data_IF_537069314942
#
_entry.id   IF_537069314942
#
_cell.length_a   1.000
_cell.length_b   1.000
_cell.length_c   1.000
_cell.angle_alpha   90.00
_cell.angle_beta   90.00
_cell.angle_gamma   90.00
#
_symmetry.space_group_name_H-M   'P 1'
#
loop_
_entity.id
_entity.type
_entity.pdbx_description
1 polymer ?
#
# COMPACT_ATOMS: atom_id res chain seq x y z
N UNK A 1 6.89 -5.59 13.09
CA UNK A 1 7.64 -4.57 12.47
C UNK A 1 6.74 -4.48 11.55
N UNK A 2 6.58 -3.11 10.33
CA UNK A 2 5.37 -3.29 9.20
C UNK A 2 6.57 -3.11 8.89
N UNK A 3 7.65 -2.71 8.76
CA UNK A 3 8.87 -2.16 7.48
C UNK A 3 9.30 -4.28 6.97
N UNK A 4 8.98 -4.77 5.72
CA UNK A 4 9.69 -5.87 5.20
C UNK A 4 10.29 -6.15 4.24
N UNK A 5 11.38 -4.93 4.33
CA UNK A 5 12.64 -4.52 3.29
C UNK A 5 13.74 -5.65 3.92
N UNK A 6 14.05 -5.28 4.89
CA UNK A 6 15.32 -6.09 5.41
C UNK A 6 15.30 -7.80 5.13
N UNK A 7 14.02 -8.38 5.72
CA UNK A 7 13.41 -9.61 5.71
C UNK A 7 13.63 -10.24 4.10
N UNK A 8 13.52 -9.29 3.11
CA UNK A 8 13.39 -9.60 1.60
C UNK A 8 14.70 -9.67 1.35
N UNK A 9 15.34 -8.53 1.56
CA UNK A 9 16.89 -8.52 1.02
C UNK A 9 17.58 -9.76 2.02
N UNK A 10 17.81 -9.83 2.91
CA UNK A 10 18.05 -11.39 3.36
C UNK A 10 18.17 -12.64 2.73
N UNK A 11 16.43 -12.72 2.64
CA UNK A 11 16.07 -13.94 1.60
C UNK A 11 16.91 -14.05 0.43
N UNK A 12 16.78 -12.44 -0.23
CA UNK A 12 17.58 -12.48 -1.31
C UNK A 12 18.89 -12.50 -1.90
N UNK A 13 19.51 -12.60 -0.67
CA UNK A 13 21.08 -12.77 -0.77
C UNK A 13 20.93 -14.30 -0.84
N UNK A 14 20.59 -15.13 -0.39
CA UNK A 14 20.54 -16.35 -0.33
C UNK A 14 19.70 -17.20 -1.60
N UNK A 15 18.64 -16.96 -2.29
CA UNK A 15 17.72 -16.91 -2.87
C UNK A 15 17.09 -16.15 -3.38
N UNK A 16 16.81 -16.82 -4.57
CA UNK A 16 15.81 -16.04 -5.77
C UNK A 16 14.73 -15.92 -5.50
N UNK A 17 14.52 -14.69 -5.46
CA UNK A 17 12.68 -14.32 -5.00
C UNK A 17 12.11 -14.58 -6.62
N UNK A 18 10.66 -15.13 -6.82
CA UNK A 18 10.21 -15.18 -7.99
C UNK A 18 8.67 -15.20 -7.42
N UNK A 19 8.05 -15.03 -6.62
CA UNK A 19 6.67 -14.42 -6.25
C UNK A 19 6.74 -13.94 -5.02
N UNK A 20 5.91 -12.89 -4.73
CA UNK A 20 5.14 -11.83 -3.64
C UNK A 20 3.99 -11.99 -3.78
N UNK A 21 3.35 -12.45 -2.40
CA UNK A 21 1.84 -12.32 -1.93
C UNK A 21 1.50 -11.33 -0.78
N UNK A 22 0.73 -10.75 -0.83
CA UNK A 22 0.63 -9.72 0.32
C UNK A 22 -0.53 -8.85 0.31
N UNK A 23 -1.16 -8.19 0.87
CA UNK A 23 -2.34 -7.48 1.29
C UNK A 23 -2.32 -5.62 1.41
N UNK A 24 -1.03 -5.58 1.71
CA UNK A 24 -0.56 -4.05 1.89
C UNK A 24 0.69 -3.81 1.06
N UNK A 25 0.62 -2.63 0.30
CA UNK A 25 2.21 -2.63 -0.56
C UNK A 25 3.27 -2.71 0.43
N UNK A 26 3.31 -2.21 1.88
CA UNK A 26 4.34 -2.61 2.21
C UNK A 26 4.84 -4.29 2.34
N UNK A 27 4.19 -4.94 1.78
CA UNK A 27 4.47 -6.64 1.64
C UNK A 27 5.75 -6.42 0.22
N UNK A 28 5.88 -5.44 -1.02
CA UNK A 28 6.15 -5.91 -1.64
C UNK A 28 6.82 -4.19 -1.78
N UNK A 29 7.18 -2.95 -1.16
CA UNK A 29 7.59 -2.27 -1.61
C UNK A 29 8.18 -1.11 -0.15
N UNK A 30 9.56 -0.88 -0.35
CA UNK A 30 10.11 -0.19 0.88
C UNK A 30 9.13 1.13 1.51
N UNK A 31 9.65 1.23 2.97
CA UNK A 31 8.33 1.92 3.50
C UNK A 31 8.61 3.42 2.96
N UNK A 32 9.35 3.97 2.56
CA UNK A 32 9.60 5.14 1.96
C UNK A 32 8.23 5.35 0.41
N UNK A 33 8.07 4.06 -0.23
CA UNK A 33 7.04 4.43 -1.12
C UNK A 33 5.54 4.12 -1.09
N UNK A 34 5.70 2.92 0.16
CA UNK A 34 4.42 2.61 1.02
C UNK A 34 3.47 3.38 1.70
N UNK A 35 4.27 4.18 2.43
CA UNK A 35 3.69 5.66 3.08
C UNK A 35 3.35 6.54 2.47
N UNK A 36 3.71 6.53 1.29
CA UNK A 36 3.26 8.00 0.52
C UNK A 36 1.93 8.52 0.36
N UNK A 37 1.54 9.45 -0.02
CA UNK A 37 0.20 10.29 -0.44
C UNK A 37 -0.19 9.32 -1.31
N UNK A 38 -1.65 9.30 -1.80
CA UNK A 38 -2.75 8.20 -2.07
C UNK A 38 -1.76 8.53 -3.76
N UNK A 39 -1.31 9.85 -4.36
CA UNK A 39 -0.58 10.34 -5.54
C UNK A 39 0.58 9.37 -5.59
N UNK A 40 1.24 9.31 -4.53
CA UNK A 40 2.79 9.27 -4.29
C UNK A 40 2.49 7.49 -4.47
N UNK A 41 1.67 6.74 -3.92
CA UNK A 41 1.51 5.69 -3.92
C UNK A 41 0.64 4.58 -4.85
N UNK A 42 0.12 5.32 -5.95
CA UNK A 42 -0.09 5.05 -7.21
C UNK A 42 0.76 5.22 -8.01
N UNK A 43 1.69 6.27 -8.20
CA UNK A 43 2.89 6.34 -8.81
C UNK A 43 4.01 4.92 -8.82
N UNK A 44 4.06 4.75 -7.42
CA UNK A 44 4.74 3.53 -7.37
C UNK A 44 4.42 2.48 -7.26
N UNK A 45 3.01 1.96 -7.46
CA UNK A 45 2.91 0.74 -7.78
C UNK A 45 2.22 1.09 -9.60
N UNK A 46 2.30 2.12 -9.97
CA UNK A 46 2.22 2.27 -11.91
C UNK A 46 3.45 1.92 -12.17
N UNK A 47 4.82 2.69 -11.81
CA UNK A 47 6.23 2.00 -11.63
C UNK A 47 6.82 0.90 -11.86
N UNK A 48 5.91 -0.05 -11.36
CA UNK A 48 5.60 -1.40 -11.53
C UNK A 48 4.84 -2.20 -11.64
N UNK A 49 4.59 -1.89 -13.20
CA UNK A 49 3.20 -2.59 -13.42
C UNK A 49 3.60 -3.88 -14.12
N UNK A 50 4.79 -3.73 -14.70
CA UNK A 50 4.91 -4.91 -15.03
C UNK A 50 4.96 -6.41 -14.49
N UNK A 51 5.59 -6.23 -12.80
CA UNK A 51 5.48 -6.55 -11.96
C UNK A 51 4.31 -7.59 -11.47
N UNK A 52 3.20 -6.97 -11.57
CA UNK A 52 1.70 -6.74 -10.98
C UNK A 52 0.98 -7.84 -11.72
N UNK A 53 0.24 -8.76 -11.14
CA UNK A 53 -0.34 -10.55 -11.77
C UNK A 53 0.33 -11.08 -12.37
N UNK A 54 2.06 -10.97 -12.32
CA UNK A 54 3.03 -11.69 -13.01
C UNK A 54 3.82 -12.18 -11.63
N UNK A 55 4.56 -11.84 -11.15
CA UNK A 55 5.40 -11.56 -9.87
C UNK A 55 4.88 -11.42 -8.54
N UNK A 56 4.17 -10.23 -8.57
CA UNK A 56 3.36 -9.38 -7.37
C UNK A 56 2.01 -9.77 -7.35
N UNK A 57 1.57 -10.41 -6.32
CA UNK A 57 -0.33 -10.51 -5.93
C UNK A 57 -0.88 -9.76 -5.17
N UNK A 58 -1.15 -8.71 -4.97
CA UNK A 58 -1.84 -7.87 -4.11
C UNK A 58 -3.33 -8.91 -3.89
N UNK A 59 -3.13 -9.32 -1.94
CA UNK A 59 -4.76 -10.02 -2.39
C UNK A 59 -5.61 -8.45 -1.86
N UNK A 60 -7.32 -8.88 -1.56
CA UNK A 60 -7.73 -7.59 -1.34
C UNK A 60 -7.92 -7.77 0.88
N UNK A 61 -7.38 -6.49 1.10
CA UNK A 61 -7.45 -5.80 2.19
C UNK A 61 -8.43 -4.75 2.74
N UNK A 62 -10.04 -4.64 3.30
CA UNK A 62 -10.67 -3.59 3.33
C UNK A 62 -10.20 -3.26 4.44
N UNK A 63 -9.78 -4.09 5.45
CA UNK A 63 -9.60 -3.60 6.90
C UNK A 63 -8.96 -2.61 7.04
N UNK A 64 -7.68 -2.94 6.99
CA UNK A 64 -6.66 -1.99 7.39
C UNK A 64 -5.48 -2.10 6.35
N UNK A 65 -4.48 -0.85 6.63
CA UNK A 65 -3.06 -0.69 5.61
C UNK A 65 -2.70 0.95 5.21
N UNK A 66 -1.70 0.71 4.68
CA UNK A 66 -0.97 1.63 4.37
C UNK A 66 -2.21 2.99 3.71
N UNK A 67 -3.26 2.33 2.73
CA UNK A 67 -4.18 3.18 1.68
C UNK A 67 -4.83 3.91 2.78
N UNK A 68 -5.54 3.57 4.06
CA UNK A 68 -6.21 3.92 4.98
C UNK A 68 -5.56 5.20 5.83
N UNK A 69 -3.98 4.92 6.31
CA UNK A 69 -3.22 6.50 6.23
C UNK A 69 -3.06 6.97 5.44
N UNK A 70 -3.05 7.00 4.26
CA UNK A 70 -2.51 7.61 3.07
C UNK A 70 -4.11 8.54 2.99
N UNK A 71 -5.12 7.92 3.04
CA UNK A 71 -6.88 8.30 2.91
C UNK A 71 -6.85 9.85 4.76
N UNK A 72 -6.12 9.59 5.28
CA UNK A 72 -6.17 10.62 6.53
C UNK A 72 -4.79 11.46 6.71
N UNK A 73 -4.14 11.36 5.46
CA UNK A 73 -2.98 12.61 5.57
C UNK A 73 -2.08 11.74 7.12
N UNK A 74 -1.97 10.14 7.50
CA UNK A 74 -1.10 9.45 8.34
C UNK A 74 -1.74 10.73 9.66
N UNK A 75 -2.87 11.45 9.54
CA UNK A 75 -3.42 12.03 11.12
C UNK A 75 -4.24 11.07 11.73
N UNK A 76 -4.06 10.14 12.82
CA UNK A 76 -4.95 9.65 13.45
C UNK A 76 -5.48 10.18 14.75
N UNK A 77 -5.00 11.48 14.81
CA UNK A 77 -5.56 12.18 16.19
C UNK A 77 -6.96 12.78 15.99
N UNK A 78 -7.44 12.92 14.79
CA UNK A 78 -8.31 13.69 14.16
C UNK A 78 -9.76 13.19 14.91
N UNK A 79 -10.83 14.17 15.38
CA UNK A 79 -12.15 13.28 15.54
C UNK A 79 -12.88 12.39 14.57
N UNK A 80 -13.13 10.96 15.79
CA UNK A 80 -14.02 10.11 14.74
C UNK A 80 -14.91 10.49 13.36
N UNK A 81 -15.59 11.46 13.67
CA UNK A 81 -16.48 11.86 12.70
C UNK A 81 -15.91 13.01 11.38
N UNK A 82 -14.93 13.19 11.41
CA UNK A 82 -13.49 14.03 10.59
C UNK A 82 -13.27 12.70 9.82
N UNK A 83 -12.51 11.59 10.71
CA UNK A 83 -11.67 10.18 10.01
C UNK A 83 -12.93 9.89 9.16
N UNK A 84 -14.35 9.74 9.73
CA UNK A 84 -15.01 8.86 8.68
C UNK A 84 -15.39 9.49 7.45
N UNK A 85 -15.58 11.26 7.38
CA UNK A 85 -15.87 11.88 6.41
C UNK A 85 -14.31 12.01 5.32
N UNK A 86 -13.59 11.49 5.86
CA UNK A 86 -12.21 11.18 4.96
C UNK A 86 -12.24 10.09 4.40
N UNK A 87 -12.48 8.71 5.02
CA UNK A 87 -12.62 7.40 4.61
C UNK A 87 -13.59 7.77 3.31
N UNK A 88 -15.08 8.01 3.69
CA UNK A 88 -15.83 8.19 2.75
C UNK A 88 -15.24 9.27 1.60
N UNK A 89 -14.87 9.89 1.57
CA UNK A 89 -14.46 10.31 0.07
C UNK A 89 -13.42 10.10 -0.20
N UNK A 90 -12.35 9.55 0.19
CA UNK A 90 -11.33 8.24 -1.04
C UNK A 90 -11.89 7.68 -1.40
N UNK A 91 -13.28 6.86 -1.36
CA UNK A 91 -14.19 5.88 -1.61
C UNK A 91 -14.84 6.49 -2.75
N UNK A 92 -15.34 7.89 -2.47
CA UNK A 92 -16.09 8.14 -3.84
C UNK A 92 -14.78 8.65 -5.08
N UNK A 93 -13.66 8.99 -4.45
CA UNK A 93 -12.68 9.61 -5.38
C UNK A 93 -12.60 8.15 -6.62
N UNK A 94 -12.62 6.81 -5.84
CA UNK A 94 -12.08 5.54 -6.56
C UNK A 94 -13.62 5.08 -7.59
N UNK A 95 -14.48 5.78 -6.85
CA UNK A 95 -16.10 5.35 -7.55
C UNK A 95 -15.94 6.42 -9.34
N UNK A 96 -15.60 7.56 -8.88
CA UNK A 96 -15.61 8.45 -10.01
C UNK A 96 -14.56 8.00 -11.18
N UNK A 97 -13.61 7.56 -11.13
CA UNK A 97 -12.72 6.91 -11.62
C UNK A 97 -13.45 5.85 -12.96
N UNK A 98 -14.07 5.25 -12.39
CA UNK A 98 -14.92 3.96 -13.17
C UNK A 98 -15.72 4.64 -14.41
#
# INVERSE_FOLDING_TARGET
QSDKTNRREAIAAEYRIVMLFGDNTGDFLGLDQAQGTAAERLSAVEDQSQRWGRSWFMLPNPMYGYWDGAALGYDYNRPTDEINALRLDAMDAGTQRQ
#
